data_IF_756390676399
#
_entry.id   IF_756390676399
#
_cell.length_a   1.000
_cell.length_b   1.000
_cell.length_c   1.000
_cell.angle_alpha   90.00
_cell.angle_beta   90.00
_cell.angle_gamma   90.00
#
_symmetry.space_group_name_H-M   'P 1'
#
loop_
_entity.id
_entity.type
_entity.pdbx_description
1 polymer ?
#
# COMPACT_ATOMS: atom_id res chain seq x y z
N UNK A 1 10.15 -9.03 -2.22
CA UNK A 1 8.85 -8.94 -2.67
C UNK A 1 9.07 -8.12 -4.01
N UNK A 2 8.98 -8.52 -5.35
CA UNK A 2 8.84 -7.49 -6.55
C UNK A 2 7.58 -6.58 -6.28
N UNK A 3 7.90 -5.25 -6.95
CA UNK A 3 6.98 -3.68 -6.56
C UNK A 3 6.25 -3.98 -7.77
N UNK A 4 5.83 -4.71 -8.83
CA UNK A 4 5.13 -5.32 -9.48
C UNK A 4 3.85 -6.46 -8.50
N UNK A 5 4.49 -6.95 -7.83
CA UNK A 5 3.40 -7.86 -6.92
C UNK A 5 2.82 -7.07 -6.11
N UNK A 6 3.73 -6.16 -5.39
CA UNK A 6 2.94 -5.14 -4.52
C UNK A 6 2.20 -4.27 -5.22
N UNK A 7 2.25 -3.87 -6.06
CA UNK A 7 1.35 -2.80 -6.87
C UNK A 7 0.15 -3.68 -7.09
N UNK A 8 0.24 -4.92 -7.83
CA UNK A 8 -1.15 -5.46 -7.90
C UNK A 8 -1.73 -6.04 -7.08
N UNK A 9 -0.98 -6.46 -6.11
CA UNK A 9 -1.87 -6.97 -4.39
C UNK A 9 -2.73 -5.64 -4.04
N UNK A 10 -1.76 -4.21 -4.09
CA UNK A 10 -2.60 -2.87 -4.13
C UNK A 10 -4.11 -2.79 -4.92
N UNK A 11 -4.09 -3.26 -5.94
CA UNK A 11 -4.73 -2.81 -6.96
C UNK A 11 -6.14 -3.58 -6.57
N UNK A 12 -5.73 -5.16 -6.74
CA UNK A 12 -6.95 -6.04 -6.28
C UNK A 12 -7.45 -5.58 -4.81
N UNK A 13 -6.39 -5.19 -4.00
CA UNK A 13 -7.45 -4.76 -2.38
C UNK A 13 -8.38 -3.54 -2.33
N UNK A 14 -7.39 -2.63 -3.03
CA UNK A 14 -8.62 -1.34 -3.55
C UNK A 14 -9.62 -1.56 -4.57
N UNK A 15 -9.92 -2.75 -5.22
CA UNK A 15 -11.18 -2.42 -6.04
C UNK A 15 -11.68 -3.80 -5.23
N UNK A 16 -11.74 -4.57 -4.36
CA UNK A 16 -12.25 -5.01 -3.40
C UNK A 16 -13.07 -4.29 -2.54
N UNK A 17 -12.39 -3.54 -1.89
CA UNK A 17 -12.83 -2.17 -1.17
C UNK A 17 -13.42 -1.47 -1.67
N UNK A 18 -13.84 -0.93 -2.79
CA UNK A 18 -14.70 -0.48 -3.61
C UNK A 18 -16.45 -0.72 -3.67
N UNK A 19 -16.48 -2.28 -3.12
CA UNK A 19 -17.68 -2.36 -2.66
C UNK A 19 -17.95 -3.08 -1.54
N UNK A 20 -17.21 -2.21 -0.59
CA UNK A 20 -17.58 -2.60 0.88
C UNK A 20 -18.37 -0.98 1.19
N UNK A 21 -19.05 -0.97 2.08
CA UNK A 21 -19.11 -0.01 2.91
C UNK A 21 -18.41 0.89 3.18
N UNK A 22 -18.24 2.24 3.54
CA UNK A 22 -17.19 2.78 3.87
C UNK A 22 -17.46 3.08 5.20
N UNK A 23 -18.02 2.75 6.40
CA UNK A 23 -18.13 2.72 7.43
C UNK A 23 -17.78 0.74 7.88
N UNK A 24 -18.23 0.13 7.11
CA UNK A 24 -17.78 -1.40 7.70
C UNK A 24 -16.16 -1.34 8.00
N UNK A 25 -15.74 -2.12 9.47
CA UNK A 25 -14.91 -2.21 9.67
C UNK A 25 -13.93 -3.02 9.39
N UNK A 26 -12.53 -2.99 8.79
CA UNK A 26 -11.90 -3.70 8.06
C UNK A 26 -10.88 -4.47 8.95
N UNK A 27 -10.49 -4.54 10.12
CA UNK A 27 -9.71 -4.42 10.86
C UNK A 27 -8.76 -5.89 10.58
N UNK A 28 -9.67 -6.83 10.20
CA UNK A 28 -8.83 -8.25 9.61
C UNK A 28 -8.13 -8.17 8.37
N UNK A 29 -8.19 -7.05 7.68
CA UNK A 29 -7.13 -6.61 6.81
C UNK A 29 -5.94 -5.58 6.95
N UNK A 30 -6.12 -5.22 8.18
CA UNK A 30 -4.62 -4.18 8.89
C UNK A 30 -3.30 -5.21 8.70
N UNK A 31 -3.24 -6.29 9.12
CA UNK A 31 -2.43 -7.16 8.90
C UNK A 31 -1.87 -7.32 7.89
N UNK A 32 -2.86 -7.37 6.41
CA UNK A 32 -2.33 -7.02 5.09
C UNK A 32 -1.52 -6.23 4.61
N UNK A 33 -2.16 -4.62 5.23
CA UNK A 33 -1.83 -3.45 4.94
C UNK A 33 -0.25 -3.44 5.76
N UNK A 34 0.20 -3.82 6.57
CA UNK A 34 1.35 -3.59 8.02
C UNK A 34 2.32 -4.70 6.60
N UNK A 35 1.91 -5.82 6.78
CA UNK A 35 2.64 -6.67 5.71
C UNK A 35 3.20 -6.25 3.99
N UNK A 36 2.33 -5.51 3.64
CA UNK A 36 2.65 -4.74 2.80
C UNK A 36 3.83 -3.57 2.52
N UNK A 37 2.83 -2.74 3.77
CA UNK A 37 3.96 -1.32 3.91
C UNK A 37 5.54 -2.15 3.85
N UNK A 38 6.00 -2.97 5.09
CA UNK A 38 6.97 -3.50 5.41
C UNK A 38 7.78 -3.95 4.13
N UNK A 39 6.93 -4.78 3.27
CA UNK A 39 7.93 -5.32 2.16
C UNK A 39 8.19 -3.59 1.08
N UNK A 40 7.23 -2.56 1.05
CA UNK A 40 7.43 -1.55 0.05
C UNK A 40 8.59 -0.81 0.79
N UNK A 41 8.82 -0.66 2.11
CA UNK A 41 9.79 -0.16 2.40
C UNK A 41 11.45 -0.63 2.11
N UNK A 42 11.13 -1.98 2.41
CA UNK A 42 12.50 -3.30 2.37
C UNK A 42 13.21 -2.94 0.48
N UNK A 43 12.31 -2.90 -0.34
CA UNK A 43 12.89 -2.65 -1.24
C UNK A 43 12.88 -0.92 -1.38
N UNK A 44 12.25 -0.21 -0.93
CA UNK A 44 12.54 1.51 -1.21
C UNK A 44 12.77 2.17 0.43
N UNK A 45 13.89 1.76 0.69
CA UNK A 45 14.49 2.15 2.37
C UNK A 45 14.56 3.38 2.29
N UNK A 46 15.07 4.19 1.30
CA UNK A 46 15.28 5.70 1.32
C UNK A 46 14.12 6.36 1.03
N UNK A 47 13.10 5.59 0.73
CA UNK A 47 11.92 6.63 0.16
C UNK A 47 11.69 7.27 1.52
N UNK A 48 11.40 8.98 1.59
CA UNK A 48 11.02 9.82 2.81
C UNK A 48 8.98 8.92 2.81
N UNK A 49 8.59 9.24 1.61
CA UNK A 49 6.70 8.51 1.97
C UNK A 49 6.80 7.59 2.35
N UNK A 50 7.00 6.68 1.67
CA UNK A 50 7.31 4.78 2.07
C UNK A 50 7.60 5.23 3.73
N UNK A 51 8.55 5.62 4.35
CA UNK A 51 9.12 5.75 5.35
C UNK A 51 8.02 6.88 6.86
N UNK A 52 7.53 7.72 6.41
CA UNK A 52 6.49 8.68 6.90
C UNK A 52 4.94 7.67 6.94
N UNK A 53 4.43 6.94 6.12
CA UNK A 53 3.01 5.83 6.51
C UNK A 53 3.50 4.90 7.41
N UNK A 54 2.18 5.26 8.72
CA UNK A 54 2.43 4.63 9.89
C UNK A 54 1.58 3.03 10.04
N UNK A 55 2.36 2.10 10.61
CA UNK A 55 1.90 0.96 10.26
C UNK A 55 0.41 1.03 11.08
N UNK A 56 -0.68 0.69 11.09
CA UNK A 56 -2.12 0.41 11.77
C UNK A 56 -2.20 -0.33 13.07
N UNK A 57 -2.60 -0.14 13.81
CA UNK A 57 -2.74 -1.12 15.17
C UNK A 57 -3.64 -2.12 14.75
N UNK A 58 -2.95 -3.06 15.63
CA UNK A 58 -3.84 -4.41 14.93
C UNK A 58 -5.02 -4.57 16.37
N UNK A 59 -6.11 -4.38 15.85
CA UNK A 59 -7.18 -4.46 16.81
C UNK A 59 -8.36 -4.98 16.60
N UNK A 60 -9.05 -5.92 17.30
CA UNK A 60 -9.76 -7.38 17.82
C UNK A 60 -11.02 -6.82 16.94
N UNK A 61 -11.95 -7.70 16.51
CA UNK A 61 -13.30 -7.48 15.41
C UNK A 61 -14.04 -6.66 17.17
N UNK A 62 -14.67 -5.52 16.36
CA UNK A 62 -15.53 -4.66 17.04
C UNK A 62 -15.13 -4.01 18.02
N UNK A 63 -13.54 -3.35 17.83
CA UNK A 63 -13.36 -2.38 18.97
C UNK A 63 -12.07 -1.47 17.67
N UNK A 64 -12.88 -0.36 17.79
CA UNK A 64 -12.78 0.81 16.90
C UNK A 64 -11.84 0.68 15.58
N UNK A 65 -11.49 0.07 15.13
CA UNK A 65 -10.51 -0.46 13.83
C UNK A 65 -10.66 0.59 12.47
N UNK A 66 -10.10 0.41 11.57
CA UNK A 66 -9.70 1.07 10.45
C UNK A 66 -11.02 0.89 9.34
N UNK A 67 -11.56 1.74 9.29
CA UNK A 67 -12.90 2.11 8.34
C UNK A 67 -12.81 1.88 7.04
N UNK A 68 -13.05 0.73 5.88
CA UNK A 68 -13.22 0.17 4.47
C UNK A 68 -12.60 1.84 3.97
N UNK A 69 -13.39 3.10 4.38
CA UNK A 69 -12.73 4.59 3.27
C UNK A 69 -10.87 4.88 3.75
N UNK A 70 -10.99 4.40 5.21
CA UNK A 70 -9.50 5.08 5.74
C UNK A 70 -8.54 3.74 4.88
N UNK A 71 -8.71 2.63 5.33
CA UNK A 71 -7.84 1.49 4.21
C UNK A 71 -7.87 1.56 3.02
N UNK A 72 -8.26 2.17 2.16
CA UNK A 72 -8.82 2.24 1.01
C UNK A 72 -7.98 3.40 0.11
N UNK A 73 -8.02 4.60 1.11
CA UNK A 73 -6.80 5.53 1.04
C UNK A 73 -5.44 5.21 1.13
N UNK A 74 -5.14 4.67 2.44
CA UNK A 74 -3.68 4.38 2.64
C UNK A 74 -3.68 3.21 1.70
N UNK A 75 -4.05 2.06 0.71
CA UNK A 75 -3.37 1.08 -0.14
C UNK A 75 -3.62 2.16 -1.51
N UNK A 76 -3.92 2.97 -1.79
CA UNK A 76 -4.02 3.98 -2.70
C UNK A 76 -2.45 4.78 -3.23
N UNK A 77 -2.29 5.71 -1.47
CA UNK A 77 -1.32 6.75 -1.62
C UNK A 77 -0.28 5.53 -1.67
N UNK A 78 -0.65 4.08 -0.80
CA UNK A 78 0.95 3.43 -1.15
C UNK A 78 1.22 2.53 -2.75
N UNK A 79 -0.24 2.88 -3.34
CA UNK A 79 0.06 2.28 -5.06
C UNK A 79 0.78 3.25 -5.69
N UNK A 80 0.41 4.61 -5.58
CA UNK A 80 0.57 5.71 -6.37
C UNK A 80 2.26 5.59 -5.91
N UNK A 81 2.77 5.61 -4.79
CA UNK A 81 3.98 5.97 -4.84
C UNK A 81 4.93 4.90 -5.15
N UNK A 82 4.62 3.54 -4.84
CA UNK A 82 5.36 2.60 -5.69
C UNK A 82 5.23 2.53 -7.33
N UNK A 83 4.65 2.88 -8.35
CA UNK A 83 4.01 3.55 -9.34
C UNK A 83 5.24 4.30 -9.58
N UNK A 84 4.98 5.54 -9.19
CA UNK A 84 5.72 6.55 -9.62
C UNK A 84 7.22 6.29 -9.21
N UNK A 85 7.55 5.46 -8.43
CA UNK A 85 9.16 4.79 -8.11
C UNK A 85 9.98 3.90 -8.99
N UNK A 86 8.53 2.98 -9.66
CA UNK A 86 9.12 2.22 -10.71
C UNK A 86 8.94 2.95 -12.00
N UNK A 87 8.42 3.86 -12.28
CA UNK A 87 8.34 4.67 -13.59
C UNK A 87 9.65 5.45 -13.28
N UNK A 88 10.10 5.84 -12.69
CA UNK A 88 11.19 6.59 -12.00
C UNK A 88 12.34 5.91 -12.59
N UNK A 89 12.24 4.69 -11.86
CA UNK A 89 13.91 3.27 -12.22
C UNK A 89 13.62 3.54 -13.75
N UNK A 90 12.74 3.12 -14.29
CA UNK A 90 12.14 2.74 -16.04
C UNK A 90 13.14 3.97 -16.55
N UNK A 91 12.90 5.48 -16.68
CA UNK A 91 13.38 6.16 -17.09
C UNK A 91 14.83 6.26 -16.55
N UNK A 92 15.45 5.93 -15.68
CA UNK A 92 17.04 5.97 -15.32
C UNK A 92 17.52 5.11 -15.87
N UNK A 93 17.37 3.89 -16.13
CA UNK A 93 17.77 2.60 -17.15
C UNK A 93 17.48 3.06 -18.52
N UNK A 94 16.78 3.68 -19.13
CA UNK A 94 16.36 4.01 -19.93
C UNK A 94 17.46 4.86 -20.94
N UNK A 95 18.21 5.70 -20.51
CA UNK A 95 18.64 6.91 -20.43
C UNK A 95 19.93 6.33 -20.59
N UNK A 96 20.65 5.52 -19.81
CA UNK A 96 21.84 5.00 -19.39
C UNK A 96 22.15 4.32 -20.74
N UNK A 97 21.81 3.67 -21.81
CA UNK A 97 21.66 2.46 -22.15
C UNK A 97 21.95 3.55 -24.09
N UNK A 98 21.98 4.27 -24.14
CA UNK A 98 22.14 5.18 -25.03
C UNK A 98 23.47 5.66 -25.43
#
# INVERSE_FOLDING_TARGET
>A
MKNSTIIQMLEETCSMLKHVDAYVSCAHLVPSYNAILVAARTNHPDDPFLSALPPLPIVNKGEGGCGSAELRVLFAQMRIALESLQNESERTTATTSG
#
